data_IF_633353477842
#
_entry.id   IF_633353477842
#
_cell.length_a   1.000
_cell.length_b   1.000
_cell.length_c   1.000
_cell.angle_alpha   90.00
_cell.angle_beta   90.00
_cell.angle_gamma   90.00
#
_symmetry.space_group_name_H-M   'P 1'
#
loop_
_entity.id
_entity.type
_entity.pdbx_description
1 polymer ?
#
# COMPACT_ATOMS: atom_id res chain seq x y z
N UNK A 1 -3.11 -9.06 -28.00
CA UNK A 1 -3.14 -9.42 -26.95
C UNK A 1 -1.78 -9.57 -26.56
N UNK A 2 -1.08 -8.35 -25.41
CA UNK A 2 0.02 -8.92 -24.98
C UNK A 2 0.33 -10.03 -24.43
N UNK A 3 1.27 -10.91 -25.06
CA UNK A 3 2.01 -11.96 -24.50
C UNK A 3 2.27 -12.30 -22.69
N UNK A 4 2.22 -12.98 -22.46
CA UNK A 4 2.78 -12.87 -20.83
C UNK A 4 4.42 -12.45 -20.63
N UNK A 5 4.96 -13.24 -21.48
CA UNK A 5 6.91 -13.04 -21.84
C UNK A 5 6.85 -11.93 -21.85
N UNK A 6 6.30 -11.02 -22.72
CA UNK A 6 6.53 -9.27 -22.64
C UNK A 6 6.10 -8.62 -21.50
N UNK A 7 5.25 -9.16 -20.28
CA UNK A 7 5.00 -8.64 -19.69
C UNK A 7 5.74 -8.94 -18.22
N UNK A 8 6.67 -9.92 -18.42
CA UNK A 8 7.15 -11.16 -17.28
C UNK A 8 8.60 -10.12 -17.88
N UNK A 9 9.05 -9.51 -19.27
CA UNK A 9 10.23 -9.12 -19.37
C UNK A 9 10.21 -7.44 -18.80
N UNK A 10 9.27 -6.91 -19.36
CA UNK A 10 9.17 -5.54 -18.21
C UNK A 10 8.87 -5.68 -16.96
N UNK A 11 8.49 -6.98 -15.87
CA UNK A 11 8.90 -7.07 -15.12
C UNK A 11 10.68 -7.09 -14.15
N UNK A 12 11.07 -7.80 -15.48
CA UNK A 12 12.69 -8.19 -15.29
C UNK A 12 14.14 -6.89 -15.64
N UNK A 13 13.04 -6.08 -16.61
CA UNK A 13 13.63 -4.95 -17.08
C UNK A 13 14.43 -3.78 -15.81
N UNK A 14 15.93 -3.73 -15.65
CA UNK A 14 16.35 -2.90 -15.27
C UNK A 14 15.59 -1.63 -14.66
N UNK A 15 15.62 -0.82 -13.64
CA UNK A 15 15.32 0.47 -13.74
C UNK A 15 16.32 1.57 -14.17
N UNK A 16 15.96 2.55 -14.79
CA UNK A 16 16.47 3.98 -14.61
C UNK A 16 17.57 4.44 -13.76
N UNK A 17 18.63 5.06 -13.86
CA UNK A 17 19.36 5.62 -13.00
C UNK A 17 18.27 6.39 -11.91
N UNK A 18 17.56 7.16 -12.88
CA UNK A 18 17.10 8.10 -12.33
C UNK A 18 15.53 7.92 -11.25
N UNK A 19 14.89 6.58 -11.76
CA UNK A 19 14.07 5.53 -11.19
C UNK A 19 14.50 5.18 -10.35
N UNK A 20 16.02 4.21 -9.75
CA UNK A 20 16.52 3.96 -9.09
C UNK A 20 16.95 4.59 -7.89
N UNK A 21 17.17 5.85 -8.01
CA UNK A 21 17.62 7.27 -7.78
C UNK A 21 16.56 7.64 -6.32
N UNK A 22 15.52 7.66 -7.06
CA UNK A 22 13.86 8.01 -6.69
C UNK A 22 13.62 7.00 -5.88
N UNK A 23 13.82 5.41 -6.22
CA UNK A 23 13.33 4.20 -5.15
C UNK A 23 14.53 4.25 -3.57
N UNK A 24 15.66 4.73 -3.60
CA UNK A 24 16.85 4.56 -3.05
C UNK A 24 16.43 5.80 -1.71
N UNK A 25 15.92 7.32 -2.78
CA UNK A 25 15.27 8.04 -1.88
C UNK A 25 13.98 7.86 -0.82
N UNK A 26 13.25 7.22 -1.37
CA UNK A 26 12.00 6.58 -0.64
C UNK A 26 12.20 5.74 0.34
N UNK A 27 12.90 4.61 0.26
CA UNK A 27 13.94 3.76 1.02
C UNK A 27 14.23 4.63 2.32
N UNK A 28 15.34 5.53 1.88
CA UNK A 28 15.61 6.56 3.37
C UNK A 28 14.66 7.07 3.84
N UNK A 29 13.58 7.76 3.40
CA UNK A 29 13.36 8.83 3.85
C UNK A 29 11.72 8.43 4.72
N UNK A 30 11.09 6.97 4.53
CA UNK A 30 9.76 6.29 4.69
C UNK A 30 10.16 5.61 5.90
N UNK A 31 9.04 5.63 6.47
CA UNK A 31 9.20 4.37 7.74
C UNK A 31 8.40 2.85 6.90
N UNK A 32 9.50 2.34 7.38
CA UNK A 32 9.44 0.88 6.95
C UNK A 32 9.20 0.26 5.32
N UNK A 33 9.45 0.70 4.84
CA UNK A 33 9.42 -0.01 3.05
C UNK A 33 9.98 -1.08 2.59
N UNK A 34 8.71 -1.89 2.39
CA UNK A 34 9.23 -3.25 2.42
C UNK A 34 9.68 -3.33 0.85
N UNK A 35 10.46 -3.73 0.55
CA UNK A 35 11.20 -4.37 -1.27
C UNK A 35 10.62 -5.03 -1.95
N UNK A 36 9.77 -5.16 -3.05
CA UNK A 36 8.98 -5.95 -3.75
C UNK A 36 10.40 -6.16 -5.07
N UNK A 37 9.98 -7.02 -6.00
CA UNK A 37 11.25 -6.43 -7.30
C UNK A 37 10.89 -5.06 -7.81
N UNK A 38 9.93 -4.92 -7.99
CA UNK A 38 9.44 -3.38 -8.79
C UNK A 38 8.46 -2.60 -8.27
N UNK A 39 8.60 -2.98 -6.64
CA UNK A 39 7.64 -1.88 -6.20
C UNK A 39 8.06 -1.89 -4.51
N UNK A 40 7.50 -0.75 -4.18
CA UNK A 40 8.10 -0.44 -2.30
C UNK A 40 6.52 -0.24 -1.96
N UNK A 41 6.55 -0.73 -0.99
CA UNK A 41 4.87 -0.92 0.04
C UNK A 41 5.48 -0.89 1.55
N UNK A 42 4.66 0.99 1.39
CA UNK A 42 5.03 1.76 2.75
C UNK A 42 4.37 1.34 3.84
N UNK A 43 4.69 1.97 5.08
CA UNK A 43 4.03 1.60 6.46
C UNK A 43 3.70 -0.28 6.70
N UNK A 44 3.41 -0.30 8.25
CA UNK A 44 2.48 -1.42 8.76
C UNK A 44 1.61 -0.67 9.38
N UNK A 45 0.53 -1.40 9.20
CA UNK A 45 0.09 -1.84 7.84
C UNK A 45 0.14 -1.41 6.52
N UNK A 46 0.13 -1.75 5.48
CA UNK A 46 0.19 -1.06 4.18
C UNK A 46 0.27 0.57 3.94
N UNK A 47 0.26 1.30 3.89
CA UNK A 47 -0.55 2.92 3.81
C UNK A 47 0.01 3.49 2.06
N UNK A 48 0.84 2.92 1.50
CA UNK A 48 0.63 3.17 0.23
C UNK A 48 1.77 2.41 -0.56
N UNK A 49 1.01 2.15 -1.70
CA UNK A 49 2.43 1.02 -2.65
C UNK A 49 2.84 2.12 -3.91
N UNK A 50 4.46 2.31 -3.99
CA UNK A 50 4.79 2.75 -5.41
C UNK A 50 5.53 1.83 -6.44
N UNK A 51 5.04 1.46 -7.66
CA UNK A 51 4.97 0.72 -8.75
C UNK A 51 6.27 1.37 -9.44
N UNK A 52 7.10 0.72 -9.83
CA UNK A 52 8.27 1.11 -10.35
C UNK A 52 8.18 0.56 -11.76
N UNK A 53 7.90 1.12 -13.32
CA UNK A 53 7.87 0.86 -14.42
C UNK A 53 9.46 1.50 -15.35
N UNK A 54 10.17 0.88 -16.14
CA UNK A 54 11.22 1.12 -16.76
C UNK A 54 11.50 2.90 -17.35
N UNK A 55 10.12 3.52 -17.42
CA UNK A 55 9.89 5.14 -17.46
C UNK A 55 8.98 5.73 -16.66
N UNK A 56 8.56 5.34 -15.61
CA UNK A 56 7.53 5.76 -14.60
C UNK A 56 7.56 5.39 -13.58
N UNK A 57 7.35 5.62 -12.35
CA UNK A 57 6.94 5.44 -11.35
C UNK A 57 5.43 5.61 -10.88
N UNK A 58 4.59 4.45 -10.37
CA UNK A 58 2.85 4.39 -10.11
C UNK A 58 2.62 4.95 -8.72
N UNK A 59 1.88 5.31 -8.38
CA UNK A 59 1.81 5.80 -6.64
C UNK A 59 0.09 4.25 -6.47
N UNK A 60 -0.19 4.00 -5.94
CA UNK A 60 -1.00 2.94 -5.98
C UNK A 60 -1.57 3.14 -4.58
N UNK A 61 -2.82 2.84 -3.92
CA UNK A 61 -3.48 3.00 -2.16
C UNK A 61 -3.78 1.40 -2.31
N UNK A 62 -3.33 0.77 -1.43
CA UNK A 62 -4.19 -0.52 -0.82
C UNK A 62 -5.31 -0.48 -0.45
N UNK A 63 -6.32 -1.21 -1.67
CA UNK A 63 -7.72 -1.16 -1.19
C UNK A 63 -7.84 -2.44 -1.65
N UNK A 64 -8.94 -2.93 -0.60
CA UNK A 64 -9.55 -4.07 -0.15
C UNK A 64 -11.03 -4.37 -0.71
N UNK A 65 -10.80 -4.96 -2.07
CA UNK A 65 -12.32 -5.66 -2.68
C UNK A 65 -12.76 -6.50 -1.73
N UNK A 66 -14.42 -6.20 -1.37
CA UNK A 66 -14.61 -7.18 -0.57
C UNK A 66 -15.35 -7.81 -2.12
N UNK A 67 -15.02 -9.32 -3.00
CA UNK A 67 -15.71 -10.05 -3.27
C UNK A 67 -16.26 -11.14 -2.85
N UNK A 68 -17.91 -11.30 -2.97
CA UNK A 68 -18.43 -12.67 -2.40
C UNK A 68 -17.55 -13.30 -1.49
N UNK A 69 -18.07 -13.14 0.13
CA UNK A 69 -18.55 -13.53 1.21
C UNK A 69 -17.06 -14.49 1.72
N UNK A 70 -16.16 -14.75 0.91
CA UNK A 70 -14.99 -15.30 1.24
C UNK A 70 -13.78 -14.90 0.75
N UNK A 71 -13.21 -14.44 -0.01
CA UNK A 71 -11.79 -13.89 -0.77
C UNK A 71 -11.77 -12.48 -0.79
N UNK A 72 -10.43 -12.43 -0.05
CA UNK A 72 -9.79 -11.07 0.16
C UNK A 72 -9.35 -11.16 -1.31
N UNK A 73 -9.27 -9.78 -2.16
CA UNK A 73 -8.26 -9.59 -3.22
C UNK A 73 -8.07 -7.99 -3.07
N UNK A 74 -6.90 -8.11 -2.88
CA UNK A 74 -6.22 -6.78 -2.83
C UNK A 74 -6.51 -6.34 -4.08
N UNK A 75 -6.84 -5.29 -4.96
CA UNK A 75 -6.87 -4.71 -6.06
C UNK A 75 -6.64 -3.10 -5.35
N UNK A 76 -4.86 -3.12 -5.56
CA UNK A 76 -4.63 -1.43 -5.17
C UNK A 76 -5.47 -0.63 -6.48
N UNK A 77 -5.72 0.22 -6.03
CA UNK A 77 -6.28 1.29 -7.08
C UNK A 77 -4.92 2.43 -7.25
N UNK A 78 -4.81 2.80 -8.57
CA UNK A 78 -4.07 4.04 -8.84
C UNK A 78 -4.59 5.18 -8.89
N UNK A 79 -3.29 6.11 -7.79
CA UNK A 79 -3.83 7.29 -7.95
C UNK A 79 -3.15 8.57 -8.48
N UNK A 80 -2.12 7.93 -9.31
CA UNK A 80 -1.29 8.91 -10.02
C UNK A 80 -0.05 8.12 -10.49
N UNK A 81 0.52 8.62 -11.49
CA UNK A 81 1.74 7.93 -12.25
C UNK A 81 2.76 9.83 -12.30
N UNK A 82 4.02 9.16 -12.14
CA UNK A 82 5.02 10.06 -12.05
C UNK A 82 5.46 9.90 -13.42
N UNK A 83 6.11 10.42 -14.67
CA UNK A 83 7.14 9.97 -15.60
C UNK A 83 8.28 10.40 -15.12
N UNK A 84 9.39 9.25 -15.93
CA UNK A 84 10.81 9.96 -15.39
C UNK A 84 10.95 11.23 -16.56
N UNK A 85 10.59 11.37 -17.36
CA UNK A 85 10.69 12.57 -18.43
C UNK A 85 10.34 13.82 -18.26
N UNK A 86 9.06 13.72 -17.68
CA UNK A 86 8.68 15.13 -17.50
C UNK A 86 8.25 15.28 -16.06
N UNK A 87 8.31 14.53 -15.17
CA UNK A 87 8.12 14.28 -13.67
C UNK A 87 9.31 14.50 -12.91
N UNK A 88 8.88 14.61 -11.53
CA UNK A 88 10.48 15.27 -10.46
C UNK A 88 10.24 14.14 -8.91
N UNK A 89 11.10 14.22 -8.34
CA UNK A 89 11.21 12.96 -7.26
C UNK A 89 10.20 14.01 -6.46
N UNK A 90 10.29 15.36 -6.18
CA UNK A 90 9.03 16.03 -5.26
C UNK A 90 7.97 15.77 -5.51
N UNK A 91 7.33 15.43 -6.96
CA UNK A 91 5.89 15.29 -7.49
C UNK A 91 5.62 13.92 -6.50
N UNK A 92 6.19 12.81 -6.92
CA UNK A 92 6.57 11.72 -6.53
C UNK A 92 6.21 11.71 -5.43
N UNK A 93 7.23 12.33 -4.37
CA UNK A 93 7.03 12.48 -2.74
C UNK A 93 5.49 12.81 -2.28
N UNK A 94 5.11 14.07 -3.24
CA UNK A 94 3.92 14.54 -2.55
C UNK A 94 3.09 14.03 -3.01
N UNK A 95 2.55 13.15 -4.22
CA UNK A 95 1.96 11.83 -4.03
C UNK A 95 1.87 11.04 -3.26
N UNK A 96 2.75 10.68 -3.07
CA UNK A 96 2.93 9.23 -1.71
C UNK A 96 2.61 10.25 -0.91
N UNK A 97 2.49 11.59 0.14
CA UNK A 97 2.35 11.76 0.74
C UNK A 97 1.08 12.00 1.38
N UNK A 98 0.36 12.43 -0.13
CA UNK A 98 -1.39 12.41 -0.07
C UNK A 98 -1.77 11.07 0.03
N UNK A 99 -0.99 10.49 -0.82
CA UNK A 99 -1.94 8.72 -0.56
C UNK A 99 -1.91 8.62 1.11
N UNK A 100 -0.66 8.28 1.84
CA UNK A 100 -0.64 8.43 3.25
C UNK A 100 -1.69 9.24 3.86
N UNK A 101 -1.46 10.20 3.78
CA UNK A 101 -2.64 10.81 4.63
C UNK A 101 -3.93 10.54 4.12
N UNK A 102 -4.64 10.04 3.14
CA UNK A 102 -5.99 9.63 2.45
C UNK A 102 -6.05 8.46 3.07
N UNK A 103 -4.74 7.15 3.21
CA UNK A 103 -5.50 6.19 3.54
C UNK A 103 -5.30 6.19 5.12
N UNK A 104 -4.69 7.06 5.88
CA UNK A 104 -4.66 7.01 7.83
C UNK A 104 -5.95 7.31 8.29
N UNK A 105 -6.80 8.56 7.05
CA UNK A 105 -8.47 8.76 7.17
C UNK A 105 -9.14 7.54 7.52
N UNK A 106 -9.18 6.44 6.91
CA UNK A 106 -9.86 5.33 6.93
C UNK A 106 -9.39 4.81 8.37
N UNK A 107 -8.24 4.90 8.77
CA UNK A 107 -8.18 4.07 10.47
C UNK A 107 -9.37 4.64 11.23
N UNK A 108 -9.94 3.54 11.64
CA UNK A 108 -10.94 3.69 12.78
C UNK A 108 -10.40 3.27 14.77
N UNK A 109 -10.51 3.85 15.47
CA UNK A 109 -9.88 3.28 16.58
C UNK A 109 -11.10 2.10 17.16
N UNK A 110 -10.42 1.42 18.17
CA UNK A 110 -10.31 0.23 18.77
C UNK A 110 -11.68 0.38 19.94
N UNK A 111 -12.95 0.08 19.91
CA UNK A 111 -13.87 0.52 20.92
C UNK A 111 -13.49 -0.12 21.91
N UNK A 112 -12.49 -0.80 22.61
CA UNK A 112 -11.92 -1.53 23.48
C UNK A 112 -10.77 -1.11 24.34
N UNK A 113 -10.03 -0.77 23.27
CA UNK A 113 -7.96 -0.76 23.35
C UNK A 113 -7.89 0.96 22.73
N UNK A 114 -8.59 1.32 22.50
CA UNK A 114 -8.60 3.12 21.40
C UNK A 114 -7.56 2.90 20.90
N UNK A 115 -6.77 1.88 20.25
CA UNK A 115 -5.77 1.57 19.68
C UNK A 115 -6.59 2.17 17.70
N UNK A 116 -6.03 2.79 17.22
CA UNK A 116 -6.28 3.11 15.75
C UNK A 116 -5.58 2.11 14.82
N UNK A 117 -6.38 1.58 14.09
CA UNK A 117 -6.34 -0.02 13.15
C UNK A 117 -6.81 0.53 12.22
N UNK A 118 -6.21 0.24 10.80
CA UNK A 118 -6.40 -0.16 9.66
C UNK A 118 -7.70 -0.94 9.45
N UNK A 119 -8.38 -0.34 9.06
CA UNK A 119 -10.36 -1.63 8.57
C UNK A 119 -9.93 -2.93 8.57
N UNK A 120 -8.93 -3.49 7.64
CA UNK A 120 -8.97 -5.12 7.53
C UNK A 120 -8.56 -5.30 8.77
N UNK A 121 -7.89 -5.09 10.11
CA UNK A 121 -7.56 -5.12 10.96
C UNK A 121 -8.52 -5.00 12.28
N UNK A 122 -9.77 -4.23 11.97
CA UNK A 122 -11.09 -4.45 12.74
C UNK A 122 -12.14 -5.30 12.39
N UNK A 123 -12.58 -5.47 13.20
CA UNK A 123 -13.82 -6.54 12.95
C UNK A 123 -14.88 -6.01 13.85
N UNK A 124 -15.94 -6.28 13.91
CA UNK A 124 -17.29 -6.04 14.29
C UNK A 124 -17.82 -6.19 15.84
N UNK A 125 -17.77 -6.06 16.59
CA UNK A 125 -18.21 -6.74 18.00
C UNK A 125 -19.69 -5.83 18.09
N UNK A 126 -20.54 -6.42 18.52
CA UNK A 126 -21.84 -5.57 18.88
C UNK A 126 -22.36 -4.30 17.90
N UNK A 127 -21.58 -3.93 16.11
CA UNK A 127 -21.72 -3.37 15.75
C UNK A 127 -20.84 -2.34 15.67
N UNK A 128 -19.78 -2.35 16.72
CA UNK A 128 -18.63 -1.65 17.24
C UNK A 128 -17.12 -2.20 16.36
N UNK A 129 -16.59 -1.00 15.78
CA UNK A 129 -15.17 -1.14 15.61
C UNK A 129 -14.40 -1.56 16.02
N UNK A 130 -13.85 -3.38 16.84
CA UNK A 130 -13.09 -3.66 16.97
C UNK A 130 -11.83 -4.59 16.74
N UNK A 131 -10.54 -4.26 17.12
CA UNK A 131 -9.24 -4.93 16.73
C UNK A 131 -9.56 -6.53 16.94
N UNK A 132 -8.61 -7.30 16.28
CA UNK A 132 -8.62 -8.48 16.11
C UNK A 132 -8.07 -9.24 17.37
N UNK A 133 -7.29 -8.47 18.00
CA UNK A 133 -7.12 -8.93 19.26
C UNK A 133 -7.61 -8.95 20.89
N UNK A 134 -8.38 -8.20 20.57
CA UNK A 134 -9.30 -7.75 21.46
C UNK A 134 -10.50 -8.89 21.36
N UNK A 135 -10.81 -9.07 19.95
CA UNK A 135 -11.67 -10.10 19.59
C UNK A 135 -11.37 -11.44 20.07
N UNK A 136 -10.09 -11.71 19.91
CA UNK A 136 -9.47 -13.24 20.14
C UNK A 136 -9.24 -13.23 21.71
N UNK A 137 -8.86 -12.28 22.20
CA UNK A 137 -8.78 -12.56 23.90
C UNK A 137 -9.83 -12.62 24.60
N UNK A 138 -11.01 -12.94 23.78
CA UNK A 138 -12.33 -13.45 24.34
C UNK A 138 -12.13 -14.88 24.14
N UNK A 139 -11.60 -15.56 23.34
CA UNK A 139 -11.94 -16.93 22.91
C UNK A 139 -10.68 -17.55 24.45
N UNK A 140 -10.02 -17.29 25.19
CA UNK A 140 -10.03 -17.60 26.75
C UNK A 140 -10.18 -17.39 28.02
N UNK A 141 -11.49 -17.96 27.75
CA UNK A 141 -12.47 -18.15 29.50
C UNK A 141 -13.67 -18.99 29.18
N UNK A 142 -12.86 -20.05 29.58
CA UNK A 142 -13.67 -21.16 29.38
C UNK A 142 -12.90 -22.40 30.31
#
# INVERSE_FOLDING_TARGET
>A
MPSKLLDALLLAMPLSPTLESWRQHLINHLNYPVQGAQSLFIGDPVLVIVSFQPDRAEVLLPSMEWRHHDMQTTKPSSRGVVDERSGSLEQLLALVDECIALRLKSFHECSRCGKRCAPEALGSLMGEPTCRDCLKGRRVLF
#
